data_IF_276158688327
#
_entry.id   IF_276158688327
#
_cell.length_a   1.000
_cell.length_b   1.000
_cell.length_c   1.000
_cell.angle_alpha   90.00
_cell.angle_beta   90.00
_cell.angle_gamma   90.00
#
_symmetry.space_group_name_H-M   'P 1'
#
loop_
_entity.id
_entity.type
_entity.pdbx_description
1 polymer ?
#
# COMPACT_ATOMS: atom_id res chain seq x y z
N UNK A 1 -7.16 -2.36 -38.81
CA UNK A 1 -6.44 -3.00 -37.88
C UNK A 1 -6.76 -1.85 -36.36
N UNK A 2 -7.22 -2.94 -35.63
CA UNK A 2 -8.02 -2.67 -34.23
C UNK A 2 -7.08 -3.89 -33.27
N UNK A 3 -6.70 -2.82 -32.87
CA UNK A 3 -6.39 -3.22 -31.28
C UNK A 3 -6.80 -2.94 -30.33
N UNK A 4 -7.99 -3.78 -29.88
CA UNK A 4 -8.73 -3.24 -28.83
C UNK A 4 -8.36 -4.23 -27.70
N UNK A 5 -7.48 -3.22 -26.82
CA UNK A 5 -6.86 -3.73 -25.58
C UNK A 5 -8.49 -4.34 -24.55
N UNK A 6 -7.78 -5.78 -24.91
CA UNK A 6 -8.47 -6.60 -23.65
C UNK A 6 -7.94 -6.38 -22.28
N UNK A 7 -8.09 -5.57 -21.41
CA UNK A 7 -8.13 -5.21 -20.05
C UNK A 7 -9.27 -6.13 -19.30
N UNK A 8 -9.08 -7.39 -19.11
CA UNK A 8 -9.65 -8.02 -18.77
C UNK A 8 -9.67 -7.91 -17.15
N UNK A 9 -10.89 -7.16 -16.45
CA UNK A 9 -11.21 -7.17 -15.15
C UNK A 9 -11.44 -8.45 -14.69
N UNK A 10 -10.45 -9.36 -14.16
CA UNK A 10 -10.54 -10.01 -12.85
C UNK A 10 -10.03 -9.47 -12.00
N UNK A 11 -11.01 -8.75 -11.23
CA UNK A 11 -10.68 -8.22 -9.66
C UNK A 11 -11.95 -8.11 -8.80
N UNK A 12 -11.99 -9.62 -7.99
CA UNK A 12 -12.92 -9.54 -6.77
C UNK A 12 -12.79 -11.16 -6.80
N UNK A 13 -13.07 -12.02 -7.16
CA UNK A 13 -13.38 -13.21 -7.19
C UNK A 13 -12.48 -14.50 -6.42
N UNK A 14 -11.09 -13.80 -6.56
CA UNK A 14 -10.21 -14.86 -6.16
C UNK A 14 -9.59 -14.96 -4.68
N UNK A 15 -10.00 -14.04 -3.54
CA UNK A 15 -10.17 -14.37 -2.16
C UNK A 15 -11.38 -15.26 -1.65
N UNK A 16 -12.04 -15.62 -2.78
CA UNK A 16 -13.06 -16.74 -1.76
C UNK A 16 -13.08 -18.27 -1.62
N UNK A 17 -11.85 -18.11 -1.81
CA UNK A 17 -11.15 -20.12 -1.28
C UNK A 17 -11.20 -20.24 -0.11
N UNK A 18 -12.22 -20.73 0.61
CA UNK A 18 -11.67 -21.26 2.01
C UNK A 18 -11.20 -22.44 2.28
N UNK A 19 -10.15 -21.81 3.21
CA UNK A 19 -9.56 -22.51 3.81
C UNK A 19 -8.97 -23.70 3.68
N UNK A 20 -8.52 -24.63 2.93
CA UNK A 20 -7.68 -25.89 2.90
C UNK A 20 -6.81 -25.84 1.50
N UNK A 21 -6.67 -25.25 0.85
CA UNK A 21 -5.55 -25.11 -0.37
C UNK A 21 -4.37 -24.48 -0.17
N UNK A 22 -3.43 -25.12 0.38
CA UNK A 22 -1.92 -24.47 0.20
C UNK A 22 -2.23 -23.42 -1.11
N UNK A 23 -1.40 -21.96 -0.58
CA UNK A 23 -1.27 -21.18 -1.83
C UNK A 23 -0.33 -21.62 -3.42
N UNK A 24 -0.87 -21.86 -4.21
CA UNK A 24 0.28 -21.97 -5.60
C UNK A 24 1.09 -20.46 -5.89
N UNK A 25 2.49 -20.50 -6.51
CA UNK A 25 2.94 -19.78 -6.64
C UNK A 25 2.00 -18.52 -7.60
N UNK A 26 1.43 -18.70 -8.29
CA UNK A 26 0.17 -17.61 -9.42
C UNK A 26 -0.56 -17.20 -8.25
N UNK A 27 -1.12 -17.88 -7.14
CA UNK A 27 -2.22 -17.06 -6.32
C UNK A 27 -1.70 -16.27 -5.40
N UNK A 28 -0.15 -16.30 -5.18
CA UNK A 28 1.22 -15.50 -3.76
C UNK A 28 1.19 -13.78 -5.14
N UNK A 29 1.26 -14.67 -6.12
CA UNK A 29 1.64 -13.29 -7.48
C UNK A 29 -0.02 -12.52 -7.97
N UNK A 30 -0.93 -13.20 -7.83
CA UNK A 30 -2.18 -12.49 -8.05
C UNK A 30 -2.66 -11.50 -6.53
N UNK A 31 -2.25 -12.03 -5.24
CA UNK A 31 -2.76 -11.61 -4.14
C UNK A 31 -1.53 -10.22 -4.27
N UNK A 32 -0.54 -10.44 -4.86
CA UNK A 32 0.72 -9.08 -4.65
C UNK A 32 -0.05 -8.14 -5.86
N UNK A 33 -0.36 -8.54 -6.54
CA UNK A 33 -0.92 -7.43 -8.15
C UNK A 33 -2.39 -6.69 -7.43
N UNK A 34 -2.83 -7.29 -6.47
CA UNK A 34 -4.20 -6.81 -5.77
C UNK A 34 -3.89 -6.02 -5.05
N UNK A 35 -3.10 -6.00 -4.07
CA UNK A 35 -2.29 -4.45 -3.32
C UNK A 35 -1.80 -4.04 -3.94
N UNK A 36 -1.21 -3.68 -5.15
CA UNK A 36 -0.56 -3.02 -5.87
C UNK A 36 -1.71 -2.56 -6.47
N UNK A 37 -2.41 -2.41 -7.37
CA UNK A 37 -3.49 -2.33 -7.79
C UNK A 37 -4.46 -1.38 -6.52
N UNK A 38 -4.67 -1.34 -5.43
CA UNK A 38 -5.24 -0.48 -4.20
C UNK A 38 -4.48 0.51 -3.98
N UNK A 39 -3.22 0.54 -4.10
CA UNK A 39 -2.24 1.66 -3.86
C UNK A 39 -2.03 2.56 -5.10
N UNK A 40 -2.14 2.48 -6.58
CA UNK A 40 -2.46 2.69 -7.73
C UNK A 40 -3.83 3.57 -7.68
N UNK A 41 -4.98 3.02 -6.90
CA UNK A 41 -6.09 3.33 -6.63
C UNK A 41 -6.10 5.19 -5.80
N UNK A 42 -5.34 4.68 -4.53
CA UNK A 42 -4.87 5.55 -3.51
C UNK A 42 -4.24 6.84 -4.20
N UNK A 43 -3.08 6.65 -5.10
CA UNK A 43 -2.35 7.77 -5.75
C UNK A 43 -2.86 8.27 -6.57
N UNK A 44 -4.17 7.57 -7.32
CA UNK A 44 -4.70 8.49 -8.57
C UNK A 44 -6.39 9.20 -7.75
N UNK A 45 -6.65 8.27 -6.56
CA UNK A 45 -7.49 10.14 -6.02
C UNK A 45 -6.93 10.60 -4.69
N UNK A 46 -5.44 10.73 -4.63
CA UNK A 46 -5.03 12.15 -4.40
C UNK A 46 -3.86 12.65 -5.51
N UNK A 47 -3.82 12.16 -6.27
CA UNK A 47 -3.45 12.97 -7.79
C UNK A 47 -4.36 14.14 -8.15
N UNK A 48 -5.89 14.42 -7.69
CA UNK A 48 -6.64 15.26 -8.10
C UNK A 48 -7.22 16.44 -7.43
N UNK A 49 -5.97 16.56 -5.99
CA UNK A 49 -6.24 17.35 -4.95
C UNK A 49 -5.50 18.01 -5.25
N UNK A 50 -5.63 19.64 -5.33
CA UNK A 50 -4.44 20.89 -4.68
C UNK A 50 -5.71 21.62 -4.04
N UNK A 51 -4.74 22.77 -3.87
CA UNK A 51 -4.95 24.08 -3.04
C UNK A 51 -6.26 24.55 -3.00
N UNK A 52 -6.65 24.39 -4.79
CA UNK A 52 -8.14 25.34 -5.07
C UNK A 52 -9.89 24.17 -4.45
N UNK A 53 -9.15 22.57 -4.27
CA UNK A 53 -10.23 22.17 -4.26
C UNK A 53 -10.86 22.06 -2.55
N UNK A 54 -12.65 22.15 -3.14
CA UNK A 54 -13.41 22.53 -2.00
C UNK A 54 -13.14 21.42 -0.99
N UNK A 55 -13.64 21.78 0.36
CA UNK A 55 -13.23 21.70 1.45
C UNK A 55 -14.05 20.15 1.37
N UNK A 56 -15.07 19.98 0.57
CA UNK A 56 -15.63 18.35 0.52
C UNK A 56 -15.59 17.51 -0.08
N UNK A 57 -14.77 17.72 -1.58
CA UNK A 57 -13.84 17.18 -1.95
C UNK A 57 -12.29 16.55 -1.12
N UNK A 58 -11.68 17.31 -0.47
CA UNK A 58 -10.56 16.97 0.07
C UNK A 58 -10.92 16.26 1.63
N UNK A 59 -12.34 16.70 2.18
CA UNK A 59 -12.27 15.49 2.98
C UNK A 59 -13.28 13.88 2.56
N UNK A 60 -13.50 14.08 1.60
CA UNK A 60 -13.73 13.01 0.75
C UNK A 60 -12.49 12.03 0.43
N UNK A 61 -12.06 13.13 -0.30
CA UNK A 61 -10.10 11.97 -0.36
C UNK A 61 -9.76 11.67 0.60
N UNK A 62 -9.58 12.36 1.93
CA UNK A 62 -8.76 11.83 2.65
C UNK A 62 -9.67 10.35 3.08
N UNK A 63 -10.41 10.37 2.92
CA UNK A 63 -11.66 9.56 3.83
C UNK A 63 -11.27 8.24 3.08
N UNK A 64 -11.49 8.27 1.38
CA UNK A 64 -11.19 7.52 0.50
C UNK A 64 -9.70 6.82 0.72
N UNK A 65 -8.56 7.77 1.21
CA UNK A 65 -7.37 7.04 1.59
C UNK A 65 -6.80 6.26 2.46
N UNK A 66 -7.76 6.74 3.78
CA UNK A 66 -8.03 5.68 4.90
C UNK A 66 -8.71 4.88 4.51
N UNK A 67 -9.77 4.57 4.16
CA UNK A 67 -10.60 3.75 3.63
C UNK A 67 -9.88 2.26 2.56
N UNK A 68 -8.26 3.04 1.72
CA UNK A 68 -7.91 2.56 0.66
C UNK A 68 -6.87 1.44 1.34
N UNK A 69 -6.12 2.51 1.95
CA UNK A 69 -5.05 1.46 3.19
C UNK A 69 -5.76 0.43 4.33
N UNK A 70 -6.76 0.95 4.94
CA UNK A 70 -7.64 0.01 5.46
C UNK A 70 -7.49 -1.55 4.53
N UNK A 71 -8.19 -1.21 3.45
CA UNK A 71 -8.57 -2.33 2.59
C UNK A 71 -7.04 -3.16 2.29
N UNK A 72 -5.47 -2.10 1.63
CA UNK A 72 -4.63 -3.08 2.45
C UNK A 72 -4.57 -3.90 3.34
N UNK A 73 -4.21 -3.57 4.17
CA UNK A 73 -4.13 -3.63 5.68
C UNK A 73 -5.16 -5.26 5.71
N UNK A 74 -6.40 -5.20 5.42
CA UNK A 74 -6.89 -6.28 5.47
C UNK A 74 -6.79 -7.24 4.35
N UNK A 75 -6.25 -6.79 2.97
CA UNK A 75 -5.64 -7.60 2.01
C UNK A 75 -4.32 -8.81 2.83
N UNK A 76 -3.28 -7.74 2.96
CA UNK A 76 -2.48 -8.36 3.53
C UNK A 76 -2.44 -9.65 4.40
N UNK A 77 -3.45 -9.06 5.60
CA UNK A 77 -3.89 -10.02 6.65
C UNK A 77 -4.45 -11.34 6.05
N UNK A 78 -5.27 -11.47 4.89
CA UNK A 78 -6.02 -12.13 4.56
C UNK A 78 -4.44 -13.27 3.67
N UNK A 79 -4.35 -12.40 3.18
CA UNK A 79 -3.08 -12.87 2.46
C UNK A 79 -1.95 -14.01 3.31
N UNK A 80 -1.41 -13.36 4.46
CA UNK A 80 -0.78 -13.47 5.62
C UNK A 80 -0.95 -15.23 5.75
N UNK A 81 -2.77 -15.38 6.48
CA UNK A 81 -2.87 -16.18 6.95
C UNK A 81 -2.61 -17.80 5.60
N UNK A 82 -3.59 -17.22 4.47
CA UNK A 82 -3.22 -17.97 3.74
C UNK A 82 -1.84 -18.57 3.50
N UNK A 83 -0.80 -17.99 4.06
CA UNK A 83 0.66 -18.40 3.79
C UNK A 83 1.15 -18.98 4.99
N UNK A 84 0.59 -18.85 5.80
CA UNK A 84 0.94 -19.43 7.13
C UNK A 84 0.59 -20.97 6.66
N UNK A 85 -0.75 -21.39 5.96
CA UNK A 85 -1.45 -22.59 5.75
C UNK A 85 -0.89 -23.10 4.64
N UNK A 86 0.44 -22.50 3.98
CA UNK A 86 1.17 -23.36 2.66
C UNK A 86 2.88 -24.08 3.45
N UNK A 87 3.07 -24.36 3.01
CA UNK A 87 4.48 -25.26 2.97
C UNK A 87 5.37 -24.44 1.83
N UNK A 88 6.78 -24.27 2.59
CA UNK A 88 7.79 -23.35 1.71
C UNK A 88 7.93 -24.65 0.41
N UNK A 89 7.64 -23.10 -0.25
CA UNK A 89 8.03 -23.71 -1.82
C UNK A 89 10.00 -24.04 -2.41
N UNK A 90 9.39 -25.07 -3.09
CA UNK A 90 10.75 -25.59 -4.09
C UNK A 90 11.72 -23.97 -4.45
N UNK A 91 13.15 -24.43 -4.80
CA UNK A 91 13.53 -22.82 -5.37
C UNK A 91 12.91 -23.29 -6.32
N UNK A 92 12.69 -23.64 -7.79
CA UNK A 92 12.37 -23.32 -8.73
C UNK A 92 10.83 -22.25 -8.90
N UNK A 93 10.05 -22.97 -7.81
CA UNK A 93 8.42 -22.55 -7.80
C UNK A 93 8.65 -20.99 -6.81
N UNK A 94 9.98 -21.22 -5.85
CA UNK A 94 9.92 -19.81 -5.34
C UNK A 94 11.14 -18.61 -6.32
N UNK A 95 11.75 -19.13 -7.32
CA UNK A 95 11.89 -18.33 -8.20
C UNK A 95 10.86 -17.69 -9.25
N UNK A 96 9.89 -18.33 -9.13
CA UNK A 96 8.58 -17.22 -9.70
C UNK A 96 7.81 -16.80 -9.09
N UNK A 97 8.24 -16.71 -8.08
CA UNK A 97 7.71 -15.45 -6.58
C UNK A 97 8.37 -14.56 -6.61
N UNK A 98 9.89 -15.15 -6.70
CA UNK A 98 10.71 -13.76 -7.25
C UNK A 98 10.87 -13.29 -8.44
N UNK A 99 10.64 -13.72 -8.87
CA UNK A 99 10.72 -12.96 -10.49
C UNK A 99 9.59 -12.40 -10.73
N UNK A 100 7.97 -12.48 -9.71
CA UNK A 100 7.06 -11.96 -9.69
C UNK A 100 7.22 -10.44 -8.42
N UNK A 101 7.87 -10.90 -7.20
CA UNK A 101 8.16 -9.84 -6.44
C UNK A 101 9.44 -8.97 -7.16
N UNK A 102 9.91 -9.18 -7.89
CA UNK A 102 11.03 -8.16 -8.70
C UNK A 102 10.35 -7.57 -9.95
N UNK A 103 9.94 -8.46 -11.17
CA UNK A 103 9.50 -8.14 -12.15
C UNK A 103 8.23 -7.28 -11.64
N UNK A 104 7.57 -7.65 -10.78
CA UNK A 104 6.51 -6.69 -10.26
C UNK A 104 7.58 -5.92 -8.73
N UNK A 105 8.22 -4.91 -9.26
CA UNK A 105 9.06 -4.04 -8.69
C UNK A 105 7.80 -3.83 -7.51
N UNK A 106 6.93 -5.06 -6.26
CA UNK A 106 5.83 -4.14 -6.13
C UNK A 106 5.59 -3.49 -5.10
N UNK A 107 6.52 -4.03 -4.21
CA UNK A 107 6.59 -3.34 -3.17
C UNK A 107 7.18 -2.38 -2.53
N UNK A 108 8.27 -1.91 -3.76
CA UNK A 108 9.16 -0.88 -3.38
C UNK A 108 8.69 0.53 -4.55
N UNK A 109 8.13 0.06 -5.53
CA UNK A 109 7.70 1.50 -6.53
C UNK A 109 6.77 2.01 -6.52
N UNK A 110 5.77 1.05 -5.92
CA UNK A 110 4.00 1.08 -6.01
C UNK A 110 4.17 2.04 -4.95
N UNK A 111 4.23 1.21 -3.10
CA UNK A 111 4.23 2.16 -2.43
C UNK A 111 5.11 2.95 -1.93
N UNK A 112 6.21 3.67 -2.27
CA UNK A 112 6.85 4.52 -2.51
C UNK A 112 6.25 5.33 -3.61
N UNK A 113 5.65 5.47 -4.64
CA UNK A 113 4.65 6.48 -5.44
C UNK A 113 3.98 6.89 -4.52
N UNK A 114 2.93 5.67 -4.00
CA UNK A 114 2.03 5.98 -3.58
C UNK A 114 2.07 7.29 -2.23
N UNK A 115 3.07 7.12 -1.08
CA UNK A 115 3.65 7.54 -0.24
C UNK A 115 4.59 8.90 -0.91
N UNK A 116 5.45 9.00 -1.80
CA UNK A 116 6.03 10.13 -1.88
C UNK A 116 4.54 11.57 -2.20
N UNK A 117 3.56 10.82 -3.38
CA UNK A 117 2.25 11.79 -3.90
C UNK A 117 1.53 12.05 -2.54
N UNK A 118 1.09 11.11 -1.53
CA UNK A 118 0.69 11.17 -0.14
C UNK A 118 0.98 11.95 0.70
N UNK A 119 2.57 12.17 0.69
CA UNK A 119 3.30 13.26 1.22
C UNK A 119 3.28 15.00 0.54
N UNK A 120 3.27 14.57 -0.45
CA UNK A 120 3.08 15.80 -1.26
C UNK A 120 1.58 16.22 -1.15
N UNK A 121 0.84 15.82 -0.73
CA UNK A 121 -0.31 16.53 -0.50
C UNK A 121 -0.73 16.54 1.33
N UNK A 122 0.12 15.86 2.18
CA UNK A 122 0.36 16.31 3.49
C UNK A 122 -0.41 17.97 3.74
N UNK A 123 -0.13 18.95 3.31
CA UNK A 123 -0.18 19.73 3.90
C UNK A 123 -1.68 20.65 3.21
N UNK A 124 -2.05 19.83 2.52
CA UNK A 124 -3.24 19.98 2.09
C UNK A 124 -4.01 19.89 3.40
N UNK A 125 -4.07 18.04 3.22
CA UNK A 125 -4.69 17.69 4.92
C UNK A 125 -4.79 17.99 6.25
N UNK A 126 -3.31 18.69 6.19
CA UNK A 126 -2.67 19.43 7.46
C UNK A 126 -4.33 20.11 7.74
N UNK A 127 -4.14 21.07 7.13
CA UNK A 127 -4.57 22.41 6.51
C UNK A 127 -5.92 22.54 7.51
N UNK A 128 -6.84 21.32 7.46
CA UNK A 128 -8.03 20.89 7.54
C UNK A 128 -8.45 19.56 8.98
N UNK A 129 -7.18 19.41 9.32
CA UNK A 129 -7.53 18.77 10.22
C UNK A 129 -7.68 17.00 10.13
N UNK A 130 -6.97 16.74 8.81
CA UNK A 130 -7.67 15.39 8.32
C UNK A 130 -6.67 14.13 8.15
N UNK A 131 -5.06 14.74 9.70
CA UNK A 131 -3.85 13.67 9.10
C UNK A 131 -4.37 12.63 10.18
N UNK A 132 -4.97 12.49 11.22
CA UNK A 132 -5.57 11.89 12.39
C UNK A 132 -5.95 10.43 11.60
N UNK A 133 -7.16 10.13 11.28
CA UNK A 133 -7.40 8.87 10.49
C UNK A 133 -6.29 8.25 9.69
N UNK A 134 -5.69 9.06 8.78
CA UNK A 134 -4.88 8.71 7.71
C UNK A 134 -3.40 7.99 8.58
N UNK A 135 -2.95 8.87 9.47
CA UNK A 135 -1.74 8.00 10.66
C UNK A 135 -1.55 7.10 11.34
N UNK A 136 -2.76 7.15 11.67
CA UNK A 136 -3.79 5.84 12.64
C UNK A 136 -3.38 4.12 11.16
N UNK A 137 -4.05 4.80 10.51
CA UNK A 137 -3.88 3.57 9.42
C UNK A 137 -2.77 3.34 8.90
N UNK A 138 -1.86 3.97 8.32
CA UNK A 138 -0.31 3.85 8.20
C UNK A 138 0.54 3.53 8.98
N UNK A 139 0.28 3.39 10.23
CA UNK A 139 0.25 2.81 11.62
C UNK A 139 0.50 1.47 11.74
N UNK A 140 -0.87 0.99 11.37
CA UNK A 140 -1.82 -0.42 11.34
C UNK A 140 -1.07 -1.10 9.77
N UNK A 141 -0.92 -0.50 8.75
CA UNK A 141 -0.20 -0.99 7.77
C UNK A 141 1.31 -1.02 7.85
N UNK A 142 1.96 -0.54 8.46
CA UNK A 142 3.71 -0.70 9.01
C UNK A 142 3.66 -2.23 9.94
N UNK A 143 3.16 -2.43 10.68
CA UNK A 143 3.03 -3.55 10.76
C UNK A 143 2.56 -5.38 9.88
N UNK A 144 1.20 -4.43 9.58
CA UNK A 144 0.57 -5.64 8.12
C UNK A 144 2.13 -5.39 7.26
N UNK A 145 3.09 -5.15 6.92
CA UNK A 145 3.89 -4.94 5.76
C UNK A 145 4.85 -5.73 6.53
N UNK A 146 4.94 -5.94 8.06
CA UNK A 146 6.36 -6.50 8.69
C UNK A 146 5.74 -7.95 8.99
N UNK A 147 4.39 -8.60 9.09
CA UNK A 147 4.17 -9.50 9.06
C UNK A 147 3.98 -10.38 7.65
N UNK A 148 3.50 -9.52 6.46
CA UNK A 148 4.14 -9.85 5.32
C UNK A 148 5.26 -10.47 4.98
N UNK A 149 6.01 -9.73 5.15
CA UNK A 149 7.80 -10.07 5.28
C UNK A 149 7.89 -10.92 5.74
N UNK A 150 7.61 -11.50 6.92
CA UNK A 150 8.06 -12.74 8.04
C UNK A 150 7.63 -14.12 7.04
N UNK A 151 6.23 -13.58 6.83
CA UNK A 151 5.05 -14.94 6.15
C UNK A 151 5.83 -15.48 4.65
N UNK A 152 6.48 -14.12 4.04
CA UNK A 152 7.44 -14.43 2.56
C UNK A 152 8.46 -15.17 2.75
N UNK A 153 9.13 -14.74 3.74
CA UNK A 153 10.53 -15.44 4.04
C UNK A 153 10.74 -16.69 4.77
N UNK A 154 9.53 -17.32 5.61
CA UNK A 154 8.47 -18.88 5.89
C UNK A 154 8.07 -19.88 4.60
N UNK A 155 7.56 -18.81 3.75
CA UNK A 155 7.30 -19.44 1.89
C UNK A 155 8.72 -19.62 1.08
N UNK A 156 9.60 -18.83 1.16
CA UNK A 156 10.50 -18.74 0.25
C UNK A 156 11.86 -18.38 1.04
N UNK A 157 12.26 -19.35 1.75
CA UNK A 157 13.07 -19.76 2.83
C UNK A 157 14.97 -19.02 2.07
N UNK A 158 14.78 -19.93 0.80
CA UNK A 158 16.13 -19.18 0.40
C UNK A 158 16.05 -17.98 -0.64
N UNK A 159 15.42 -17.50 -0.74
CA UNK A 159 15.08 -15.59 -0.72
C UNK A 159 15.02 -14.96 0.45
N UNK A 160 15.17 -15.31 1.72
CA UNK A 160 14.83 -14.68 2.93
C UNK A 160 15.65 -13.32 2.43
N UNK A 161 17.32 -13.11 1.87
CA UNK A 161 17.44 -11.96 1.91
C UNK A 161 16.76 -10.64 0.97
N UNK A 162 16.62 -11.15 -0.32
CA UNK A 162 15.93 -10.43 -1.36
C UNK A 162 14.38 -9.47 -0.60
N UNK A 163 13.81 -10.29 -0.08
CA UNK A 163 12.38 -10.29 1.23
C UNK A 163 12.99 -9.11 2.16
N UNK A 164 13.87 -9.40 2.72
CA UNK A 164 14.47 -8.72 3.73
C UNK A 164 14.52 -7.13 3.34
N UNK A 165 15.41 -7.08 2.42
CA UNK A 165 15.60 -5.89 1.66
C UNK A 165 14.41 -4.79 0.93
N UNK A 166 13.88 -5.69 0.26
CA UNK A 166 12.59 -4.94 0.29
C UNK A 166 11.51 -4.78 1.58
N UNK A 167 11.19 -5.51 2.12
CA UNK A 167 10.71 -4.99 4.02
C UNK A 167 11.35 -4.18 4.37
N UNK A 168 13.23 -3.63 4.48
CA UNK A 168 13.21 -2.83 5.07
C UNK A 168 13.15 -1.46 4.03
N UNK A 169 13.71 -1.30 3.17
CA UNK A 169 13.11 -0.15 1.99
C UNK A 169 11.71 0.45 2.18
N UNK A 170 10.38 -0.45 2.36
CA UNK A 170 9.27 -0.36 2.40
C UNK A 170 8.95 0.54 3.73
N UNK A 171 9.22 -0.64 4.90
CA UNK A 171 8.85 -0.42 6.66
C UNK A 171 9.97 1.44 6.49
N UNK A 172 10.98 1.79 5.73
CA UNK A 172 11.56 3.23 5.76
C UNK A 172 10.26 3.86 5.13
N UNK A 173 9.79 3.85 3.72
CA UNK A 173 9.01 4.62 3.33
C UNK A 173 7.88 5.02 3.88
N UNK A 174 7.08 3.78 4.86
CA UNK A 174 5.73 4.37 5.44
C UNK A 174 6.12 5.20 7.08
N UNK A 175 7.16 4.61 7.42
CA UNK A 175 7.74 4.75 8.75
C UNK A 175 7.67 6.79 8.51
N UNK A 176 8.54 7.15 7.82
CA UNK A 176 9.21 8.30 7.13
C UNK A 176 7.26 8.97 6.70
N UNK A 177 6.72 8.44 5.88
CA UNK A 177 5.20 9.08 6.00
C UNK A 177 4.20 9.72 7.14
N UNK A 178 4.70 8.04 8.15
CA UNK A 178 3.86 8.56 9.68
C UNK A 178 4.56 9.67 10.24
N UNK A 179 5.51 9.64 10.39
CA UNK A 179 6.28 10.68 10.72
C UNK A 179 5.90 12.20 10.39
N UNK A 180 5.58 12.59 8.79
CA UNK A 180 5.06 13.69 8.49
C UNK A 180 3.43 13.87 8.77
N UNK A 181 2.80 12.63 8.43
CA UNK A 181 1.38 12.60 9.07
C UNK A 181 1.59 12.69 10.65
N UNK A 182 1.91 12.79 11.50
CA UNK A 182 2.00 12.62 12.87
C UNK A 182 2.21 13.78 13.20
N UNK A 183 2.99 14.71 12.55
CA UNK A 183 3.40 16.58 12.89
C UNK A 183 2.20 17.03 13.17
N UNK A 184 2.56 17.83 14.12
CA UNK A 184 1.30 19.16 14.80
C UNK A 184 0.77 19.96 13.64
N UNK A 185 0.16 20.13 12.93
CA UNK A 185 0.38 21.45 11.92
C UNK A 185 -1.07 22.64 12.23
N UNK A 186 -0.37 23.73 12.33
CA UNK A 186 -1.38 24.88 12.93
C UNK A 186 -1.86 25.04 11.48
N UNK A 187 -3.55 25.39 11.26
CA UNK A 187 -4.13 25.77 9.86
C UNK A 187 -3.49 27.49 9.33
N UNK A 188 -2.91 27.60 8.72
CA UNK A 188 -2.92 29.24 7.72
C UNK A 188 -3.84 29.53 7.76
N UNK A 189 -3.88 30.83 8.58
CA UNK A 189 -5.05 32.08 7.83
C UNK A 189 -4.92 32.22 6.57
N UNK A 190 -3.66 32.36 6.03
CA UNK A 190 -3.71 32.82 4.25
C UNK A 190 -3.99 31.70 3.45
N UNK A 191 -4.31 30.74 3.76
CA UNK A 191 -4.64 29.82 2.94
C UNK A 191 -5.46 30.24 1.45
N UNK A 192 -5.27 29.73 0.67
CA UNK A 192 -4.34 29.14 0.06
C UNK A 192 -2.88 29.52 -0.37
N UNK A 193 -2.75 30.68 0.07
CA UNK A 193 -1.03 31.46 -0.09
C UNK A 193 -0.23 31.16 0.72
N UNK A 194 -0.56 30.73 1.86
CA UNK A 194 0.34 30.30 3.33
C UNK A 194 -0.16 28.62 3.32
N UNK A 195 0.63 27.70 3.41
CA UNK A 195 0.79 26.68 4.30
C UNK A 195 0.82 26.60 5.34
N UNK A 196 0.19 25.73 6.13
CA UNK A 196 0.11 25.09 7.46
C UNK A 196 1.81 24.72 7.73
N UNK A 197 1.83 25.72 9.16
CA UNK A 197 3.56 25.44 9.71
C UNK A 197 3.33 24.16 10.90
N UNK A 198 3.88 23.20 10.63
CA UNK A 198 4.04 21.45 10.86
C UNK A 198 4.82 21.49 12.03
N UNK A 199 5.21 21.10 12.69
CA UNK A 199 6.20 20.62 14.28
C UNK A 199 5.99 19.19 14.52
N UNK A 200 7.12 18.81 14.49
CA UNK A 200 7.63 17.37 14.76
C UNK A 200 7.72 17.07 15.60
#
# INVERSE_FOLDING_TARGET
>A
MLFRSIATVISAALFAQSVCAALTPAQVVASVEVVTTLSASITKSVSVITTKSSLNTISSTSKTVSTGFTKIVSTIGTFVTGIEDTSPFPDDAAQLVVNALVAVNLITSIFRRAADVVWSIHSIFAQFALTAPIVAVLRTLEGAIDSLAFALIGLIPTKSNEVSDAQFTLSTSVTDTISIYDQTCFPSLFWPKGKPVCIG
#
